data_IF_411107928474
#
_entry.id   IF_411107928474
#
_cell.length_a   1.000
_cell.length_b   1.000
_cell.length_c   1.000
_cell.angle_alpha   90.00
_cell.angle_beta   90.00
_cell.angle_gamma   90.00
#
_symmetry.space_group_name_H-M   'P 1'
#
loop_
_entity.id
_entity.type
_entity.pdbx_description
1 polymer ?
#
# COMPACT_ATOMS: atom_id res chain seq x y z
N UNK A 1 -2.57 -29.15 -29.85
CA UNK A 1 -2.12 -29.67 -30.90
C UNK A 1 -1.02 -28.46 -31.69
N UNK A 2 -0.81 -27.26 -31.01
CA UNK A 2 0.08 -26.32 -31.34
C UNK A 2 1.74 -26.28 -30.81
N UNK A 3 1.38 -27.19 -29.24
CA UNK A 3 2.51 -27.22 -28.62
C UNK A 3 2.83 -28.77 -29.54
N UNK A 4 2.38 -29.95 -29.73
CA UNK A 4 2.76 -31.02 -30.75
C UNK A 4 3.44 -30.49 -32.12
N UNK A 5 3.28 -29.93 -32.53
CA UNK A 5 3.88 -29.50 -34.19
C UNK A 5 5.05 -28.77 -33.87
N UNK A 6 5.10 -28.04 -32.49
CA UNK A 6 6.17 -26.85 -32.67
C UNK A 6 7.13 -27.12 -31.25
N UNK A 7 7.57 -27.98 -30.55
CA UNK A 7 8.08 -28.68 -29.66
C UNK A 7 9.16 -27.64 -29.02
N UNK A 8 9.84 -27.41 -29.97
CA UNK A 8 11.17 -26.58 -29.45
C UNK A 8 11.28 -24.81 -29.85
N UNK A 9 10.15 -24.17 -30.24
CA UNK A 9 9.57 -22.85 -30.49
C UNK A 9 9.00 -22.25 -29.74
N UNK A 10 9.74 -21.18 -29.06
CA UNK A 10 9.11 -20.49 -28.80
C UNK A 10 7.67 -19.89 -29.00
N UNK A 11 6.69 -20.52 -28.52
CA UNK A 11 5.59 -20.64 -29.27
C UNK A 11 4.31 -19.95 -28.12
N UNK A 12 3.28 -19.21 -28.53
CA UNK A 12 2.39 -18.93 -28.03
C UNK A 12 1.63 -20.11 -27.49
N UNK A 13 1.67 -20.36 -25.49
CA UNK A 13 0.41 -21.47 -25.08
C UNK A 13 -1.09 -21.10 -25.72
N UNK A 14 -1.54 -22.43 -25.88
CA UNK A 14 -3.20 -22.35 -26.20
C UNK A 14 -3.62 -21.24 -25.47
N UNK A 15 -4.31 -20.13 -26.04
CA UNK A 15 -5.37 -19.37 -24.90
C UNK A 15 -6.42 -20.15 -24.06
N UNK A 16 -6.83 -20.84 -24.43
CA UNK A 16 -7.78 -21.52 -23.83
C UNK A 16 -7.18 -22.17 -22.59
N UNK A 17 -5.92 -22.97 -22.90
CA UNK A 17 -5.01 -23.49 -21.46
C UNK A 17 -4.75 -22.45 -20.90
N UNK A 18 -4.19 -21.09 -20.90
CA UNK A 18 -4.39 -19.81 -20.13
C UNK A 18 -4.71 -19.53 -19.88
N UNK A 19 -5.96 -19.46 -20.16
CA UNK A 19 -7.62 -19.12 -19.48
C UNK A 19 -8.02 -20.26 -18.32
N UNK A 20 -7.77 -21.19 -18.82
CA UNK A 20 -8.14 -22.49 -17.38
C UNK A 20 -7.21 -23.32 -16.51
N UNK A 21 -5.97 -23.36 -16.97
CA UNK A 21 -5.05 -23.63 -16.10
C UNK A 21 -3.31 -22.87 -15.85
N UNK A 22 -3.34 -21.54 -16.55
CA UNK A 22 -2.57 -21.10 -15.94
C UNK A 22 -3.72 -19.68 -15.13
N UNK A 23 -3.61 -20.09 -13.79
CA UNK A 23 -4.41 -19.48 -13.20
C UNK A 23 -3.36 -18.26 -12.28
N UNK A 24 -3.90 -16.99 -11.85
CA UNK A 24 -3.13 -15.35 -11.56
C UNK A 24 -4.51 -15.30 -10.19
N UNK A 25 -4.28 -15.24 -9.34
CA UNK A 25 -5.41 -14.89 -8.33
C UNK A 25 -4.44 -13.72 -7.14
N UNK A 26 -5.51 -12.48 -7.38
CA UNK A 26 -4.95 -11.41 -6.50
C UNK A 26 -6.00 -11.35 -5.71
N UNK A 27 -5.95 -11.12 -4.37
CA UNK A 27 -6.99 -11.20 -3.10
C UNK A 27 -6.19 -9.96 -2.07
N UNK A 28 -6.91 -9.04 -1.70
CA UNK A 28 -6.47 -8.18 -0.84
C UNK A 28 -7.45 -7.28 0.14
N UNK A 29 -7.09 -7.54 1.45
CA UNK A 29 -7.76 -7.50 2.52
C UNK A 29 -6.86 -5.98 2.89
N UNK A 30 -8.10 -5.12 3.19
CA UNK A 30 -7.72 -3.63 3.30
C UNK A 30 -8.60 -3.37 4.50
N UNK A 31 -8.43 -2.69 5.82
CA UNK A 31 -9.01 -1.84 6.96
C UNK A 31 -8.25 -0.73 7.07
N UNK A 32 -9.24 0.21 7.42
CA UNK A 32 -8.78 1.49 7.36
C UNK A 32 -9.74 1.89 8.74
N UNK A 33 -8.68 3.09 9.70
CA UNK A 33 -9.10 3.15 10.97
C UNK A 33 -9.03 4.64 11.07
N UNK A 34 -9.98 5.62 11.40
CA UNK A 34 -9.61 6.78 12.07
C UNK A 34 -10.18 7.54 12.74
N UNK A 35 -10.02 8.31 13.49
CA UNK A 35 -9.93 9.05 14.63
C UNK A 35 -9.74 10.71 15.13
N UNK A 36 -10.84 11.06 15.47
CA UNK A 36 -10.47 12.65 15.69
C UNK A 36 -10.69 13.00 16.92
N UNK A 37 -9.96 14.28 17.96
CA UNK A 37 -10.69 14.36 18.82
C UNK A 37 -10.23 15.99 19.10
N UNK A 38 -11.35 16.81 19.00
CA UNK A 38 -10.91 17.92 18.95
C UNK A 38 -11.47 18.40 20.62
N UNK A 39 -10.41 19.26 21.09
CA UNK A 39 -10.45 19.60 22.35
C UNK A 39 -10.58 21.73 22.39
N UNK A 40 -11.49 21.97 22.68
CA UNK A 40 -11.90 23.56 23.14
C UNK A 40 -11.09 23.90 24.23
N UNK A 41 -9.72 24.41 23.88
CA UNK A 41 -9.18 25.33 25.42
C UNK A 41 -9.78 26.70 25.51
N UNK A 42 -10.45 27.45 24.79
CA UNK A 42 -10.82 28.52 24.75
C UNK A 42 -11.56 28.72 23.60
N UNK A 43 -12.29 29.93 23.91
CA UNK A 43 -13.41 29.91 22.69
C UNK A 43 -13.03 30.34 21.32
N UNK A 44 -11.64 30.71 22.14
CA UNK A 44 -10.85 31.29 20.33
C UNK A 44 -9.82 30.39 19.97
N UNK A 45 -9.60 29.27 20.64
CA UNK A 45 -8.30 28.24 20.56
C UNK A 45 -8.66 26.79 20.81
N UNK A 46 -7.93 26.14 20.02
CA UNK A 46 -8.88 24.71 19.74
C UNK A 46 -7.60 23.90 19.87
N UNK A 47 -7.38 22.51 20.09
CA UNK A 47 -6.56 21.49 19.44
C UNK A 47 -7.42 20.70 19.05
N UNK A 48 -7.12 20.14 17.88
CA UNK A 48 -7.32 18.81 16.80
C UNK A 48 -6.27 17.77 17.15
N UNK A 49 -6.46 16.60 17.55
CA UNK A 49 -5.92 15.26 16.86
C UNK A 49 -6.27 14.59 16.03
N UNK A 50 -5.75 13.83 15.42
CA UNK A 50 -6.10 13.08 14.20
C UNK A 50 -4.78 11.77 14.03
N UNK A 51 -5.41 10.42 13.84
CA UNK A 51 -4.88 8.93 14.17
C UNK A 51 -5.52 8.50 12.52
N UNK A 52 -4.92 8.05 11.36
CA UNK A 52 -5.28 7.19 10.26
C UNK A 52 -4.62 6.19 10.91
N UNK A 53 -4.92 5.01 10.56
CA UNK A 53 -4.10 3.56 10.27
C UNK A 53 -5.01 2.90 8.99
N UNK A 54 -4.20 2.65 7.65
CA UNK A 54 -4.39 1.80 6.93
C UNK A 54 -3.70 0.40 6.89
N UNK A 55 -4.16 -0.35 7.03
CA UNK A 55 -3.46 -1.70 7.02
C UNK A 55 -4.04 -2.32 5.43
N UNK A 56 -3.53 -2.69 4.53
CA UNK A 56 -3.78 -3.87 3.41
C UNK A 56 -2.93 -5.05 3.39
N UNK A 57 -3.24 -6.13 3.26
CA UNK A 57 -2.37 -7.58 3.14
C UNK A 57 -3.03 -8.00 1.39
N UNK A 58 -2.21 -7.85 0.56
CA UNK A 58 -2.06 -8.62 -0.57
C UNK A 58 -1.68 -9.75 -0.52
N UNK A 59 -2.40 -10.87 -1.58
CA UNK A 59 -2.06 -12.35 -1.39
C UNK A 59 -1.64 -12.57 -3.16
N UNK A 60 -0.78 -12.64 -3.50
CA UNK A 60 -0.65 -13.21 -5.50
C UNK A 60 -0.37 -14.48 -5.06
N UNK A 61 -1.47 -15.09 -5.91
CA UNK A 61 -0.73 -16.58 -6.07
C UNK A 61 -0.79 -16.54 -7.49
N UNK A 62 0.15 -17.33 -8.33
CA UNK A 62 0.10 -18.37 -9.79
C UNK A 62 0.02 -19.51 -9.48
N UNK A 63 -0.62 -20.41 -9.97
CA UNK A 63 -0.47 -21.68 -10.59
C UNK A 63 -0.85 -22.46 -11.99
N UNK A 64 0.25 -22.84 -12.28
CA UNK A 64 0.70 -22.88 -13.60
C UNK A 64 0.42 -24.84 -13.80
N UNK A 65 -0.75 -25.09 -14.83
CA UNK A 65 -0.66 -26.85 -14.43
C UNK A 65 0.59 -27.48 -15.51
N UNK A 66 0.48 -29.02 -15.05
CA UNK A 66 1.67 -29.60 -15.73
C UNK A 66 0.93 -29.40 -17.61
N UNK A 67 1.56 -29.69 -18.26
CA UNK A 67 1.64 -29.63 -19.47
C UNK A 67 1.63 -28.38 -20.34
N UNK A 68 1.91 -26.67 -19.10
CA UNK A 68 2.20 -25.66 -19.38
C UNK A 68 3.55 -25.66 -19.86
N UNK A 69 3.83 -24.77 -21.65
CA UNK A 69 5.16 -24.32 -21.64
C UNK A 69 5.96 -24.04 -21.06
N UNK A 70 7.08 -25.44 -21.36
CA UNK A 70 8.34 -25.38 -20.52
C UNK A 70 9.11 -24.43 -20.29
N UNK A 71 9.00 -22.86 -21.11
CA UNK A 71 9.23 -21.69 -20.77
C UNK A 71 8.78 -21.18 -19.73
N UNK A 72 7.56 -21.49 -19.53
CA UNK A 72 6.95 -20.73 -18.03
C UNK A 72 6.48 -21.90 -16.91
N UNK A 73 7.06 -23.06 -17.08
CA UNK A 73 6.25 -24.26 -16.04
C UNK A 73 7.36 -25.06 -15.90
N UNK A 74 8.02 -26.06 -15.28
CA UNK A 74 7.96 -27.41 -15.30
C UNK A 74 7.24 -28.77 -15.63
N UNK A 75 7.47 -29.38 -15.61
CA UNK A 75 6.65 -30.55 -16.43
C UNK A 75 5.65 -31.25 -15.56
N UNK A 76 6.02 -30.62 -14.17
CA UNK A 76 4.67 -30.89 -13.07
C UNK A 76 3.76 -29.32 -12.81
N UNK A 77 3.94 -28.66 -13.66
CA UNK A 77 3.58 -27.27 -13.18
C UNK A 77 4.30 -26.66 -12.19
N UNK A 78 4.11 -25.09 -12.34
CA UNK A 78 4.54 -24.25 -11.84
C UNK A 78 3.93 -24.00 -10.39
N UNK A 79 4.33 -23.22 -9.23
CA UNK A 79 3.69 -22.22 -7.82
C UNK A 79 4.46 -21.15 -7.52
N UNK A 80 3.84 -19.94 -7.44
CA UNK A 80 4.35 -19.02 -7.31
C UNK A 80 3.25 -18.53 -5.72
N UNK A 81 3.63 -17.78 -4.88
CA UNK A 81 3.11 -16.63 -3.72
C UNK A 81 3.78 -16.07 -3.72
N UNK A 82 3.45 -14.45 -3.61
CA UNK A 82 3.83 -13.44 -2.52
C UNK A 82 3.00 -13.07 -2.01
N UNK A 83 3.15 -12.56 -0.75
CA UNK A 83 2.29 -11.73 0.11
C UNK A 83 2.72 -10.54 0.46
N UNK A 84 2.34 -9.55 0.21
CA UNK A 84 2.70 -8.30 0.74
C UNK A 84 1.75 -7.52 1.86
N UNK A 85 2.41 -7.22 2.53
CA UNK A 85 1.92 -6.55 3.73
C UNK A 85 1.74 -4.38 3.97
N UNK A 86 1.03 -4.10 3.93
CA UNK A 86 1.41 -2.18 3.87
C UNK A 86 0.74 -2.33 5.00
N UNK A 87 1.53 -1.48 5.52
CA UNK A 87 0.99 -0.65 6.57
C UNK A 87 1.57 0.79 7.02
N UNK A 88 0.39 1.98 6.94
CA UNK A 88 0.17 3.45 6.68
C UNK A 88 -0.25 3.46 8.19
N UNK A 89 0.68 4.76 8.90
CA UNK A 89 -0.09 5.53 10.30
C UNK A 89 0.75 6.55 10.18
N UNK A 90 -0.58 7.37 10.13
CA UNK A 90 -0.70 8.98 9.76
C UNK A 90 -1.47 9.10 11.13
N UNK A 91 -0.52 10.40 12.19
CA UNK A 91 -0.87 10.66 13.51
C UNK A 91 -0.73 12.59 12.87
N UNK A 92 -1.72 13.44 13.42
CA UNK A 92 -0.85 14.81 13.27
C UNK A 92 -1.88 15.26 14.71
N UNK A 93 -1.14 16.80 15.15
CA UNK A 93 -1.85 17.72 15.99
C UNK A 93 -1.80 18.89 15.73
N UNK A 94 -3.15 19.51 15.55
CA UNK A 94 -3.14 20.98 15.02
C UNK A 94 -3.79 21.41 16.49
N UNK A 95 -2.94 22.65 16.58
CA UNK A 95 -3.58 23.91 17.42
C UNK A 95 -4.07 25.08 16.56
N UNK A 96 -5.47 25.75 16.51
CA UNK A 96 -6.03 26.37 16.12
C UNK A 96 -6.76 27.40 16.69
N UNK A 97 -6.19 28.67 16.45
CA UNK A 97 -6.72 29.76 16.78
C UNK A 97 -7.14 31.03 16.17
N UNK A 98 -8.78 31.54 16.21
CA UNK A 98 -9.38 32.18 15.62
C UNK A 98 -9.54 33.04 16.40
N UNK A 99 -9.47 34.31 16.26
CA UNK A 99 -9.64 35.67 16.86
C UNK A 99 -9.55 37.36 16.67
N UNK A 100 -10.77 37.57 16.80
CA UNK A 100 -10.49 39.24 16.57
C UNK A 100 -10.05 40.27 17.63
N UNK A 101 -9.76 40.95 17.09
CA UNK A 101 -8.99 42.52 18.23
C UNK A 101 -9.44 43.32 17.15
N UNK A 102 -8.77 44.64 17.85
CA UNK A 102 -9.42 46.05 17.85
C UNK A 102 -10.81 46.25 16.98
N UNK A 103 -12.06 45.47 18.21
CA UNK A 103 -13.31 45.83 17.74
C UNK A 103 -13.42 44.87 16.70
N UNK A 104 -13.28 43.82 16.22
CA UNK A 104 -13.65 43.40 14.90
C UNK A 104 -12.53 43.73 13.32
N UNK A 105 -11.44 44.80 13.88
CA UNK A 105 -11.16 45.59 12.51
C UNK A 105 -9.59 44.63 12.23
N UNK A 106 -9.46 43.77 12.83
CA UNK A 106 -8.55 42.66 12.80
C UNK A 106 -8.32 41.22 13.20
N UNK A 107 -8.68 40.40 12.36
CA UNK A 107 -9.22 39.03 12.53
C UNK A 107 -8.04 38.17 11.92
N UNK A 108 -7.31 37.19 13.10
CA UNK A 108 -6.17 36.40 13.10
C UNK A 108 -6.87 34.98 13.25
N UNK A 109 -6.51 34.05 11.90
CA UNK A 109 -6.65 32.81 12.13
C UNK A 109 -5.39 32.13 12.35
N UNK A 110 -4.54 31.54 12.84
CA UNK A 110 -3.84 30.75 12.85
C UNK A 110 -3.82 29.70 13.16
N UNK A 111 -2.72 28.81 12.26
CA UNK A 111 -3.22 26.96 12.77
C UNK A 111 -1.30 26.58 13.24
N UNK A 112 -1.10 26.25 13.98
CA UNK A 112 0.52 25.39 13.65
C UNK A 112 0.41 23.71 13.83
N UNK A 113 0.62 22.95 13.62
CA UNK A 113 0.78 21.18 13.57
C UNK A 113 2.19 20.73 13.73
N UNK A 114 2.02 19.13 13.96
CA UNK A 114 3.05 18.82 13.87
C UNK A 114 2.33 17.24 13.32
N UNK A 115 2.90 16.53 12.46
CA UNK A 115 2.49 15.42 11.84
C UNK A 115 3.40 14.27 11.82
N UNK A 116 2.86 13.24 11.98
CA UNK A 116 3.70 12.07 11.62
C UNK A 116 3.62 11.07 10.64
N UNK A 117 3.87 10.72 9.58
CA UNK A 117 3.68 9.52 8.74
C UNK A 117 4.46 8.67 8.73
N UNK A 118 4.37 7.18 9.13
CA UNK A 118 4.86 6.21 9.33
C UNK A 118 4.42 5.09 8.29
N UNK A 119 5.11 4.50 7.48
CA UNK A 119 4.79 3.73 6.34
C UNK A 119 5.99 2.40 6.33
N UNK A 120 5.32 1.20 6.42
CA UNK A 120 5.81 -0.04 6.31
C UNK A 120 5.69 -0.85 5.31
N UNK A 121 6.14 -1.59 4.51
CA UNK A 121 5.70 -2.84 3.76
C UNK A 121 6.87 -3.80 3.98
N UNK A 122 6.60 -4.93 3.89
CA UNK A 122 6.81 -6.19 4.49
C UNK A 122 6.63 -7.28 3.02
N UNK A 123 6.81 -8.22 2.23
CA UNK A 123 6.80 -8.96 1.05
C UNK A 123 7.83 -10.02 1.41
N UNK A 124 6.82 -11.38 1.26
CA UNK A 124 7.36 -12.61 1.15
C UNK A 124 7.01 -13.17 -0.26
N UNK A 125 8.05 -13.79 -1.23
CA UNK A 125 7.76 -14.37 -2.27
C UNK A 125 8.41 -15.36 -1.93
N UNK A 126 7.60 -16.49 -3.03
CA UNK A 126 8.13 -17.81 -3.12
C UNK A 126 8.19 -18.16 -4.67
N UNK A 127 8.71 -18.34 -5.60
CA UNK A 127 8.09 -19.35 -7.15
C UNK A 127 9.45 -20.44 -7.30
N UNK A 128 8.68 -21.50 -7.56
CA UNK A 128 9.26 -22.60 -8.58
C UNK A 128 8.51 -23.54 -9.22
N UNK A 129 9.02 -24.48 -9.73
CA UNK A 129 8.72 -25.73 -10.37
C UNK A 129 8.39 -26.55 -9.45
N UNK A 130 7.13 -27.17 -9.85
CA UNK A 130 6.87 -28.47 -8.64
C UNK A 130 8.02 -29.62 -9.20
N UNK A 131 8.50 -29.78 -7.73
CA UNK A 131 9.11 -31.08 -7.52
C UNK A 131 8.49 -32.80 -7.62
N UNK A 132 7.68 -33.05 -7.21
CA UNK A 132 7.19 -34.81 -6.97
C UNK A 132 6.13 -35.22 -7.31
N UNK A 133 4.77 -34.15 -6.73
CA UNK A 133 3.37 -34.49 -7.62
C UNK A 133 2.87 -33.55 -8.14
N UNK A 134 2.37 -33.75 -9.45
CA UNK A 134 2.03 -32.82 -10.76
C UNK A 134 1.03 -32.07 -10.14
N UNK A 135 0.34 -30.94 -10.32
CA UNK A 135 -0.52 -30.13 -10.44
C UNK A 135 -0.76 -29.99 -8.36
N UNK A 136 0.13 -30.24 -7.94
CA UNK A 136 -0.35 -30.47 -6.19
C UNK A 136 0.86 -29.16 -5.65
N UNK A 137 -0.54 -28.24 -5.81
CA UNK A 137 0.44 -26.38 -5.29
C UNK A 137 0.79 -26.32 -3.98
N UNK A 138 1.92 -26.61 -3.48
CA UNK A 138 2.24 -26.44 -2.14
C UNK A 138 3.25 -25.79 -2.33
N UNK A 139 3.71 -24.67 -1.48
CA UNK A 139 5.21 -24.79 -0.68
C UNK A 139 6.57 -26.22 -0.53
N UNK A 140 6.01 -27.24 0.02
CA UNK A 140 6.36 -28.23 0.05
C UNK A 140 6.78 -28.82 -1.06
N UNK A 141 6.14 -28.72 -2.09
CA UNK A 141 6.59 -29.58 -3.61
C UNK A 141 7.03 -28.99 -4.13
N UNK A 142 7.61 -27.53 -4.42
CA UNK A 142 8.88 -26.84 -5.15
C UNK A 142 10.17 -27.41 -5.05
N UNK A 143 10.54 -27.57 -6.20
CA UNK A 143 11.11 -28.00 -6.99
C UNK A 143 13.03 -26.97 -5.93
N UNK A 144 13.83 -27.80 -4.87
CA UNK A 144 14.94 -26.45 -4.37
C UNK A 144 15.91 -26.43 -5.81
N UNK A 145 15.62 -26.91 -7.06
CA UNK A 145 16.96 -26.63 -7.67
C UNK A 145 16.03 -25.37 -8.67
N UNK A 146 14.94 -24.66 -8.48
CA UNK A 146 14.86 -23.65 -9.74
C UNK A 146 13.82 -23.29 -8.53
N UNK A 147 13.91 -22.64 -7.36
CA UNK A 147 12.85 -22.09 -6.89
C UNK A 147 13.70 -20.72 -6.32
N UNK A 148 12.52 -19.66 -6.85
CA UNK A 148 12.62 -18.32 -6.09
C UNK A 148 12.05 -18.10 -5.26
N UNK A 149 13.25 -17.17 -3.98
CA UNK A 149 12.30 -16.78 -2.56
C UNK A 149 13.09 -15.71 -2.02
N UNK A 150 12.15 -14.75 -1.40
CA UNK A 150 13.06 -13.59 -0.96
C UNK A 150 11.65 -13.00 -0.12
N UNK A 151 12.69 -12.41 0.44
CA UNK A 151 11.64 -11.40 1.60
C UNK A 151 12.34 -10.09 1.37
N UNK A 152 11.73 -9.10 1.39
CA UNK A 152 11.91 -7.50 1.41
C UNK A 152 10.95 -6.75 2.16
N UNK A 153 11.44 -5.63 2.92
CA UNK A 153 10.96 -5.36 4.15
C UNK A 153 11.69 -3.57 3.48
N UNK A 154 10.49 -2.61 3.47
CA UNK A 154 10.98 -1.06 3.70
C UNK A 154 10.38 -0.67 4.69
N UNK A 155 11.21 0.48 5.45
CA UNK A 155 9.84 1.17 6.44
C UNK A 155 10.44 2.92 5.92
N UNK A 156 9.43 3.85 5.79
CA UNK A 156 9.61 4.81 5.92
C UNK A 156 9.48 5.96 6.91
N UNK A 157 9.70 7.40 7.43
CA UNK A 157 8.86 7.72 8.79
C UNK A 157 9.32 9.16 8.19
N UNK A 158 8.05 9.93 8.11
CA UNK A 158 8.19 11.49 7.45
C UNK A 158 7.45 12.21 8.65
N UNK A 159 8.48 13.09 9.26
CA UNK A 159 8.11 14.13 10.45
C UNK A 159 8.03 15.62 9.82
N UNK A 160 6.99 15.97 10.22
CA UNK A 160 6.80 17.28 9.47
C UNK A 160 5.78 18.53 10.89
N UNK A 161 6.67 19.43 10.63
CA UNK A 161 6.33 20.65 11.55
C UNK A 161 5.64 21.95 10.39
N UNK A 162 3.87 22.26 10.13
CA UNK A 162 3.82 23.63 9.53
C UNK A 162 2.66 24.08 10.38
N UNK A 163 2.60 25.30 9.42
CA UNK A 163 1.82 26.32 10.09
C UNK A 163 1.45 27.50 9.53
N UNK A 164 0.26 28.14 9.65
CA UNK A 164 -0.29 29.16 8.66
C UNK A 164 -0.75 30.09 9.53
N UNK A 165 -0.75 31.27 8.83
CA UNK A 165 -1.65 32.54 9.48
C UNK A 165 -1.92 33.22 8.69
N UNK A 166 -3.13 33.48 8.82
CA UNK A 166 -3.82 34.45 8.12
C UNK A 166 -4.55 35.87 8.61
N UNK A 167 -3.86 37.17 8.04
CA UNK A 167 -4.43 38.26 8.93
C UNK A 167 -5.40 39.10 7.91
N UNK A 168 -6.58 39.10 8.70
CA UNK A 168 -7.62 39.99 8.07
C UNK A 168 -7.98 41.62 8.32
N UNK A 169 -7.63 42.80 7.71
CA UNK A 169 -7.94 43.69 8.35
C UNK A 169 -9.09 44.72 7.73
N UNK A 170 -10.11 45.04 8.82
CA UNK A 170 -10.87 45.90 8.06
C UNK A 170 -12.08 44.86 7.03
N UNK A 171 -11.92 43.63 6.91
CA UNK A 171 -11.90 42.68 6.00
C UNK A 171 -12.15 43.03 4.54
N UNK A 172 -11.02 44.05 4.36
CA UNK A 172 -10.22 44.67 3.21
C UNK A 172 -9.42 44.10 2.67
N UNK A 173 -8.46 44.03 3.56
CA UNK A 173 -7.02 43.83 3.06
C UNK A 173 -6.92 42.18 3.89
N UNK A 174 -6.22 40.96 3.20
CA UNK A 174 -5.91 40.19 3.85
C UNK A 174 -4.40 39.90 3.34
N UNK A 175 -3.96 38.83 4.36
CA UNK A 175 -2.24 38.27 4.02
C UNK A 175 -2.15 37.07 4.64
N UNK A 176 -2.15 35.97 3.93
CA UNK A 176 -1.78 34.72 4.59
C UNK A 176 -0.36 34.42 4.09
N UNK A 177 0.57 33.69 4.67
CA UNK A 177 1.60 32.97 5.11
C UNK A 177 1.48 31.60 5.70
N UNK A 178 2.25 30.71 4.68
CA UNK A 178 2.47 29.28 5.26
C UNK A 178 3.32 28.81 5.07
N UNK A 179 3.59 28.29 5.97
CA UNK A 179 5.14 27.52 5.88
C UNK A 179 5.16 25.66 6.60
N UNK A 180 5.99 25.18 5.92
CA UNK A 180 6.20 23.54 6.33
C UNK A 180 7.64 23.10 6.38
#
# INVERSE_FOLDING_TARGET
YWEEKYPNVFTMQNPYWTQKRMNREANKDRYMFNASLKYDILPWLYVTGRVRVDNANTTYEEKYYASTIRVLAGEKGMYGKTRTLNRSTYTDVIASMNKAFFNDRLNVNAQLGASINDMREESDHFEGDLASLPNFFSFGNISNLKNKKGDAEWHDQTQSIFGNVELGWDRQFYLTVTGR
#
